data_IF_163238851857
#
_entry.id   IF_163238851857
#
_cell.length_a   1.000
_cell.length_b   1.000
_cell.length_c   1.000
_cell.angle_alpha   90.00
_cell.angle_beta   90.00
_cell.angle_gamma   90.00
#
_symmetry.space_group_name_H-M   'P 1'
#
loop_
_entity.id
_entity.type
_entity.pdbx_description
1 polymer ?
#
# COMPACT_ATOMS: atom_id res chain seq x y z
N UNK A 1 -50.20 -65.24 -27.03
CA UNK A 1 -48.74 -65.32 -26.63
C UNK A 1 -47.88 -64.58 -27.09
N UNK A 2 -47.85 -63.03 -26.50
CA UNK A 2 -47.49 -62.11 -27.28
C UNK A 2 -45.62 -61.61 -27.07
N UNK A 3 -45.00 -61.56 -27.85
CA UNK A 3 -43.54 -60.63 -27.80
C UNK A 3 -43.61 -59.33 -27.30
N UNK A 4 -43.06 -58.67 -27.36
CA UNK A 4 -42.77 -57.70 -26.34
C UNK A 4 -42.43 -57.53 -24.99
N UNK A 5 -40.95 -57.63 -24.21
CA UNK A 5 -41.43 -56.21 -23.95
C UNK A 5 -39.64 -56.76 -23.27
N UNK A 6 -38.58 -55.68 -23.03
CA UNK A 6 -37.69 -55.19 -22.98
C UNK A 6 -36.49 -56.02 -22.28
N UNK A 7 -36.13 -56.36 -22.93
CA UNK A 7 -34.34 -55.85 -23.07
C UNK A 7 -33.84 -54.83 -23.17
N UNK A 8 -34.58 -53.70 -22.04
CA UNK A 8 -33.99 -52.51 -21.43
C UNK A 8 -33.91 -52.85 -20.47
N UNK A 9 -32.77 -52.91 -19.59
CA UNK A 9 -31.61 -51.38 -19.60
C UNK A 9 -30.66 -51.76 -19.76
N UNK A 10 -29.57 -52.22 -20.53
CA UNK A 10 -27.85 -51.94 -20.73
C UNK A 10 -27.84 -50.67 -19.85
N UNK A 11 -28.14 -50.59 -19.05
CA UNK A 11 -27.32 -48.91 -18.10
C UNK A 11 -25.79 -49.18 -19.06
N UNK A 12 -25.55 -48.45 -19.39
CA UNK A 12 -24.54 -48.14 -20.17
C UNK A 12 -24.05 -47.10 -18.65
N UNK A 13 -23.64 -47.33 -17.64
CA UNK A 13 -23.25 -46.19 -16.51
C UNK A 13 -22.00 -45.82 -17.35
N UNK A 14 -22.22 -44.59 -18.09
CA UNK A 14 -21.07 -44.06 -18.64
C UNK A 14 -20.83 -43.16 -17.25
N UNK A 15 -19.56 -43.29 -16.95
CA UNK A 15 -18.59 -42.82 -15.58
C UNK A 15 -18.79 -41.60 -15.67
N UNK A 16 -20.01 -40.64 -15.21
CA UNK A 16 -20.11 -39.17 -15.21
C UNK A 16 -18.43 -38.75 -15.50
N UNK A 17 -17.53 -38.45 -16.40
CA UNK A 17 -16.57 -38.10 -16.37
C UNK A 17 -16.72 -36.18 -15.51
N UNK A 18 -16.37 -36.30 -13.91
CA UNK A 18 -15.79 -35.43 -13.38
C UNK A 18 -14.58 -34.44 -14.23
N UNK A 19 -15.08 -33.81 -14.77
CA UNK A 19 -14.19 -33.00 -15.24
C UNK A 19 -12.85 -32.52 -14.40
N UNK A 20 -11.88 -32.66 -14.91
CA UNK A 20 -10.97 -32.49 -13.85
C UNK A 20 -10.87 -30.60 -13.82
N UNK A 21 -11.41 -30.41 -12.31
CA UNK A 21 -10.99 -28.86 -12.09
C UNK A 21 -9.61 -28.48 -12.06
N UNK A 22 -9.40 -27.94 -13.64
CA UNK A 22 -8.12 -27.73 -13.74
C UNK A 22 -7.68 -26.59 -13.18
N UNK A 23 -6.86 -26.62 -12.02
CA UNK A 23 -6.48 -25.47 -11.12
C UNK A 23 -5.54 -24.74 -12.05
N UNK A 24 -5.48 -23.93 -12.31
CA UNK A 24 -5.29 -22.46 -12.83
C UNK A 24 -4.11 -22.49 -12.39
N UNK A 25 -2.89 -21.94 -13.40
CA UNK A 25 -1.51 -22.38 -13.72
C UNK A 25 -1.04 -21.56 -12.60
N UNK A 26 -0.73 -22.50 -11.18
CA UNK A 26 -0.14 -20.90 -9.93
C UNK A 26 0.92 -20.15 -10.75
N UNK A 27 0.91 -18.90 -11.08
CA UNK A 27 1.54 -17.69 -11.15
C UNK A 27 3.06 -18.29 -11.22
N UNK A 28 4.07 -18.08 -11.90
CA UNK A 28 5.21 -17.96 -12.29
C UNK A 28 5.88 -16.32 -11.90
N UNK A 29 5.38 -15.87 -10.46
CA UNK A 29 5.63 -14.99 -10.38
C UNK A 29 7.27 -14.92 -10.76
N UNK A 30 6.96 -13.60 -12.41
CA UNK A 30 8.30 -13.40 -12.66
C UNK A 30 9.27 -12.81 -11.66
N UNK A 31 10.54 -13.25 -11.54
CA UNK A 31 11.10 -12.93 -10.91
C UNK A 31 11.54 -11.66 -10.90
N UNK A 32 11.69 -11.17 -12.52
CA UNK A 32 11.66 -9.75 -12.96
C UNK A 32 10.69 -8.88 -12.56
N UNK A 33 9.11 -9.22 -12.26
CA UNK A 33 8.53 -8.67 -11.61
C UNK A 33 8.75 -7.81 -9.97
N UNK A 34 9.45 -8.84 -9.51
CA UNK A 34 9.88 -8.96 -7.98
C UNK A 34 11.38 -8.01 -8.01
N UNK A 35 12.06 -7.90 -9.01
CA UNK A 35 13.33 -7.67 -8.94
C UNK A 35 12.82 -5.71 -9.52
N UNK A 36 12.06 -5.33 -10.11
CA UNK A 36 11.40 -4.27 -10.98
C UNK A 36 10.29 -3.46 -9.56
N UNK A 37 9.91 -4.11 -8.63
CA UNK A 37 8.80 -4.05 -7.45
C UNK A 37 10.33 -4.02 -6.79
N UNK A 38 10.82 -4.33 -6.25
CA UNK A 38 12.08 -3.77 -5.50
C UNK A 38 13.07 -2.38 -5.43
N UNK A 39 13.13 -2.34 -7.22
CA UNK A 39 13.87 -1.18 -7.86
C UNK A 39 12.84 0.07 -7.42
N UNK A 40 11.64 0.09 -7.66
CA UNK A 40 10.20 0.91 -7.30
C UNK A 40 10.41 1.19 -5.70
N UNK A 41 10.45 0.23 -4.70
CA UNK A 41 10.58 0.66 -3.45
C UNK A 41 12.21 1.54 -3.28
N UNK A 42 13.35 0.73 -3.69
CA UNK A 42 14.74 1.89 -2.96
C UNK A 42 14.13 2.86 -3.72
N UNK A 43 13.84 3.13 -4.91
CA UNK A 43 13.49 4.45 -5.93
C UNK A 43 12.92 5.05 -4.29
N UNK A 44 11.75 4.71 -3.71
CA UNK A 44 10.94 5.73 -3.23
C UNK A 44 11.50 5.63 -1.29
N UNK A 45 12.08 4.62 -1.38
CA UNK A 45 13.18 5.18 -0.20
C UNK A 45 14.55 5.72 0.05
N UNK A 46 14.76 5.98 -1.40
CA UNK A 46 16.43 7.24 -1.18
C UNK A 46 15.72 8.26 -1.15
N UNK A 47 15.52 9.31 -1.33
CA UNK A 47 15.12 10.58 -0.76
C UNK A 47 14.58 10.45 0.51
N UNK A 48 13.78 9.81 1.43
CA UNK A 48 13.70 9.39 2.66
C UNK A 48 14.64 9.31 3.53
N UNK A 49 15.67 8.51 2.86
CA UNK A 49 17.15 8.11 3.13
C UNK A 49 18.11 8.99 3.67
N UNK A 50 17.81 9.85 2.44
CA UNK A 50 18.94 11.15 2.16
C UNK A 50 18.41 11.79 3.09
N UNK A 51 17.03 12.30 3.62
CA UNK A 51 16.10 13.07 4.78
C UNK A 51 16.59 12.90 5.69
N UNK A 52 16.42 11.80 6.08
CA UNK A 52 17.34 10.71 7.83
C UNK A 52 18.70 11.63 8.01
N UNK A 53 19.34 11.41 7.03
CA UNK A 53 20.67 11.90 6.80
C UNK A 53 20.89 13.51 6.75
N UNK A 54 20.26 14.01 5.98
CA UNK A 54 20.53 15.23 6.20
C UNK A 54 19.67 16.21 7.57
N UNK A 55 18.46 14.92 7.91
CA UNK A 55 18.25 15.48 9.66
C UNK A 55 19.42 15.74 10.61
N UNK A 56 20.36 15.05 10.56
CA UNK A 56 21.60 14.70 11.26
C UNK A 56 22.36 16.29 11.41
N UNK A 57 22.52 16.58 9.84
CA UNK A 57 23.70 17.14 9.58
C UNK A 57 23.53 18.69 9.92
N UNK A 58 24.17 19.54 10.21
CA UNK A 58 24.23 20.79 10.17
C UNK A 58 23.74 22.05 8.66
N UNK A 59 23.15 23.05 8.43
CA UNK A 59 23.20 23.77 7.67
C UNK A 59 24.55 23.75 6.36
N UNK A 60 25.51 23.91 7.31
CA UNK A 60 26.51 24.24 6.40
C UNK A 60 27.19 22.49 5.76
N UNK A 61 27.07 21.20 6.71
CA UNK A 61 27.84 20.04 5.90
C UNK A 61 26.27 20.09 5.04
N UNK A 62 25.01 20.24 5.17
CA UNK A 62 24.54 19.63 3.27
C UNK A 62 24.75 20.37 2.04
N UNK A 63 26.59 21.39 2.16
CA UNK A 63 26.79 22.12 1.21
C UNK A 63 28.37 21.46 1.12
N UNK A 64 28.44 20.99 2.14
CA UNK A 64 29.95 20.98 1.98
C UNK A 64 30.19 19.29 1.94
N UNK A 65 30.06 18.77 2.47
CA UNK A 65 29.72 17.01 3.00
C UNK A 65 29.10 16.08 1.84
N UNK A 66 29.52 14.67 1.69
CA UNK A 66 28.88 13.51 0.51
C UNK A 66 27.43 13.54 0.90
N UNK A 67 26.66 13.99 -0.40
CA UNK A 67 24.99 14.09 -0.07
C UNK A 67 24.56 12.52 0.92
N UNK A 68 24.93 11.52 0.59
CA UNK A 68 24.22 10.39 0.60
C UNK A 68 24.98 9.78 2.48
N UNK A 69 25.49 10.56 2.55
CA UNK A 69 26.40 10.10 3.85
C UNK A 69 26.51 10.73 5.33
N UNK A 70 26.56 10.54 6.13
CA UNK A 70 26.41 10.93 7.36
C UNK A 70 27.83 12.29 7.56
N UNK A 71 27.64 13.37 8.04
CA UNK A 71 28.75 14.03 8.58
C UNK A 71 28.44 14.59 10.31
N UNK A 72 28.50 15.21 10.90
CA UNK A 72 28.36 15.87 12.07
C UNK A 72 26.92 15.37 12.86
N UNK A 73 27.22 15.21 13.46
CA UNK A 73 25.22 14.29 14.49
C UNK A 73 25.02 15.33 15.41
N UNK A 74 24.13 16.04 14.43
CA UNK A 74 23.45 17.75 15.26
C UNK A 74 22.27 17.05 15.16
N UNK A 75 21.14 16.21 15.28
CA UNK A 75 19.72 15.67 14.96
C UNK A 75 19.06 16.31 16.52
N UNK A 76 19.54 16.28 17.53
CA UNK A 76 18.91 16.90 18.56
C UNK A 76 18.82 18.64 18.58
N UNK A 77 20.00 19.16 18.57
CA UNK A 77 19.67 20.64 18.08
C UNK A 77 19.28 20.96 16.67
N UNK A 78 18.75 20.35 15.97
CA UNK A 78 17.67 20.25 14.72
C UNK A 78 16.54 20.31 14.85
N UNK A 79 16.31 19.20 15.68
CA UNK A 79 14.66 18.87 16.18
C UNK A 79 14.08 20.13 17.20
N UNK A 80 15.15 20.50 18.45
CA UNK A 80 14.91 21.81 19.25
C UNK A 80 14.44 23.17 18.47
N UNK A 81 15.74 23.16 17.61
CA UNK A 81 15.07 24.76 16.67
C UNK A 81 14.44 24.50 15.50
N UNK A 82 13.67 23.39 15.05
CA UNK A 82 12.34 23.63 14.36
C UNK A 82 11.39 23.47 15.73
N UNK A 83 11.36 23.34 16.82
CA UNK A 83 10.37 23.28 17.66
C UNK A 83 10.02 24.82 18.50
N UNK A 84 11.82 25.17 18.69
CA UNK A 84 11.77 26.56 19.17
C UNK A 84 11.19 27.77 18.56
N UNK A 85 11.46 27.26 16.95
CA UNK A 85 11.58 28.70 16.08
C UNK A 85 10.29 29.20 16.24
N UNK A 86 10.01 30.58 16.26
CA UNK A 86 9.26 31.42 16.32
C UNK A 86 8.34 31.46 17.86
N UNK A 87 8.78 31.20 18.68
CA UNK A 87 7.84 30.67 19.57
C UNK A 87 7.39 29.52 19.83
N UNK A 88 7.62 28.18 18.50
CA UNK A 88 7.11 26.89 18.41
C UNK A 88 6.15 27.13 17.83
N UNK A 89 5.95 28.11 16.90
CA UNK A 89 5.03 28.36 15.78
C UNK A 89 4.81 27.12 14.95
N UNK A 90 5.70 26.24 14.47
CA UNK A 90 6.08 25.05 14.06
C UNK A 90 4.64 23.96 14.40
N UNK A 91 5.04 23.83 15.96
CA UNK A 91 3.94 23.06 16.51
C UNK A 91 2.54 23.43 16.37
N UNK A 92 2.27 24.68 16.28
CA UNK A 92 0.55 25.15 15.76
C UNK A 92 0.75 25.06 14.23
N UNK A 93 1.16 24.86 13.40
CA UNK A 93 1.20 24.66 12.39
C UNK A 93 0.89 23.30 11.89
N UNK A 94 1.77 22.49 12.24
CA UNK A 94 1.45 20.52 12.76
C UNK A 94 0.03 20.67 13.09
N UNK A 95 0.00 20.88 14.09
CA UNK A 95 -1.78 21.04 15.04
C UNK A 95 -2.92 21.07 14.19
N UNK A 96 -2.81 22.48 13.49
CA UNK A 96 -3.71 22.91 12.61
C UNK A 96 -3.75 21.96 11.13
N UNK A 97 -2.73 21.26 10.85
CA UNK A 97 -2.78 20.46 9.83
C UNK A 97 -3.25 18.95 9.76
N UNK A 98 -2.96 17.89 11.26
CA UNK A 98 -3.56 17.47 11.65
C UNK A 98 -4.90 17.58 11.75
N UNK A 99 -5.50 18.49 12.44
CA UNK A 99 -7.08 18.91 12.81
C UNK A 99 -7.89 19.12 11.17
N UNK A 100 -7.27 19.48 10.48
CA UNK A 100 -7.72 19.79 8.83
C UNK A 100 -8.09 18.75 8.12
N UNK A 101 -6.68 17.81 8.19
CA UNK A 101 -6.95 16.54 7.70
C UNK A 101 -7.30 14.89 8.40
N UNK A 102 -7.93 15.19 9.69
CA UNK A 102 -8.99 14.65 10.42
C UNK A 102 -10.11 14.82 10.11
N UNK A 103 -10.38 16.02 10.07
CA UNK A 103 -11.45 16.69 9.98
C UNK A 103 -12.30 16.02 8.83
N UNK A 104 -11.06 16.23 7.59
CA UNK A 104 -11.35 16.36 6.04
C UNK A 104 -11.73 14.88 5.55
N UNK A 105 -10.63 13.81 6.28
CA UNK A 105 -11.16 12.26 6.26
C UNK A 105 -12.45 12.25 7.44
N UNK A 106 -12.85 12.63 8.25
CA UNK A 106 -14.38 11.93 8.63
C UNK A 106 -15.17 12.31 8.01
N UNK A 107 -15.39 13.66 7.47
CA UNK A 107 -16.61 14.23 6.43
C UNK A 107 -16.51 13.71 5.26
N UNK A 108 -15.55 13.35 4.71
CA UNK A 108 -15.55 12.56 3.14
C UNK A 108 -15.82 11.31 3.29
N UNK A 109 -15.16 10.70 4.94
CA UNK A 109 -15.76 9.16 4.85
C UNK A 109 -16.91 8.92 5.05
N UNK A 110 -18.02 10.04 6.23
CA UNK A 110 -19.22 10.45 6.62
C UNK A 110 -20.33 10.51 4.84
N UNK A 111 -19.79 11.14 4.15
CA UNK A 111 -20.36 11.30 3.17
C UNK A 111 -20.23 10.51 1.90
N UNK A 112 -19.05 9.80 1.58
CA UNK A 112 -18.91 8.89 1.26
C UNK A 112 -19.75 7.21 1.47
N UNK A 113 -19.94 7.59 2.60
CA UNK A 113 -20.83 5.99 3.73
C UNK A 113 -22.38 6.22 3.05
N UNK A 114 -22.78 7.63 3.04
CA UNK A 114 -23.95 8.30 2.91
C UNK A 114 -24.26 7.99 1.70
N UNK A 115 -23.60 8.76 0.10
CA UNK A 115 -23.58 8.27 -0.91
C UNK A 115 -23.68 7.10 -1.23
N UNK A 116 -22.37 6.13 -0.53
CA UNK A 116 -22.91 4.81 -1.31
C UNK A 116 -23.83 3.68 -0.38
N UNK A 117 -25.13 4.11 0.42
CA UNK A 117 -26.08 3.85 0.93
C UNK A 117 -27.12 4.45 0.23
N UNK A 118 -27.27 5.40 -0.22
CA UNK A 118 -28.44 6.21 -1.29
C UNK A 118 -28.70 5.14 -2.64
N UNK A 119 -26.86 4.87 -2.87
CA UNK A 119 -26.86 3.99 -4.28
C UNK A 119 -27.34 2.65 -3.82
N UNK A 120 -26.90 2.30 -2.65
CA UNK A 120 -27.21 0.65 -2.38
C UNK A 120 -28.90 0.24 -2.27
N UNK A 121 -29.25 1.29 -1.97
CA UNK A 121 -31.10 1.29 -1.77
C UNK A 121 -31.50 1.39 -2.67
N UNK A 122 -31.64 2.20 -4.15
CA UNK A 122 -32.63 2.05 -4.84
C UNK A 122 -31.56 1.56 -6.21
#
# INVERSE_FOLDING_TARGET
>A
MSALTANDVEVTEEPAATKPMSTEPRSRTSWLLTVIMIICVLYFLLPLYWLLVASTKSNADLFTSFGLWFADFNLIENVKTVFTFQNGVFARWALNSVIYSVVSAVGASLLATAAGYAFARY
#
